data_IF_302703308592
#
_entry.id   IF_302703308592
#
_cell.length_a   1.000
_cell.length_b   1.000
_cell.length_c   1.000
_cell.angle_alpha   90.00
_cell.angle_beta   90.00
_cell.angle_gamma   90.00
#
_symmetry.space_group_name_H-M   'P 1'
#
loop_
_entity.id
_entity.type
_entity.pdbx_description
1 polymer ?
#
# COMPACT_ATOMS: atom_id res chain seq x y z
N UNK A 1 34.78 3.29 2.83
CA UNK A 1 33.73 1.75 2.51
C UNK A 1 33.36 0.92 1.15
N UNK A 2 34.09 -0.07 0.85
CA UNK A 2 34.26 -0.27 -0.60
C UNK A 2 32.52 -1.30 -0.25
N UNK A 3 31.78 -0.52 -1.44
CA UNK A 3 30.34 -0.86 -1.92
C UNK A 3 30.66 -1.00 -3.41
N UNK A 4 29.42 -2.33 -3.29
CA UNK A 4 29.48 -2.64 -4.87
C UNK A 4 28.21 -1.92 -5.54
N UNK A 5 27.91 -1.02 -4.73
CA UNK A 5 26.16 -0.44 -5.42
C UNK A 5 25.74 0.42 -4.01
N UNK A 6 25.33 1.88 -4.83
CA UNK A 6 25.21 2.54 -3.66
C UNK A 6 23.54 2.91 -4.30
N UNK A 7 22.49 3.52 -3.44
CA UNK A 7 21.68 3.79 -3.30
C UNK A 7 21.46 4.85 -2.80
N UNK A 8 20.68 6.24 -3.34
CA UNK A 8 20.04 7.21 -2.88
C UNK A 8 19.05 7.37 -2.76
N UNK A 9 18.47 7.18 -1.05
CA UNK A 9 16.79 7.72 -0.71
C UNK A 9 16.80 6.44 -0.29
N UNK A 10 16.21 5.91 0.64
CA UNK A 10 15.70 5.11 1.46
C UNK A 10 13.76 5.24 1.83
N UNK A 11 13.29 5.37 0.87
CA UNK A 11 11.91 5.28 0.33
C UNK A 11 11.75 3.89 -0.10
N UNK A 12 10.29 3.59 -0.57
CA UNK A 12 9.99 1.93 -0.75
C UNK A 12 10.50 1.38 -1.82
N UNK A 13 10.80 2.48 -3.49
CA UNK A 13 11.92 1.94 -4.10
C UNK A 13 12.95 1.96 -4.35
N UNK A 14 13.51 3.08 -3.20
CA UNK A 14 15.41 2.77 -2.85
C UNK A 14 15.63 1.64 -1.67
N UNK A 15 14.33 1.13 -0.71
CA UNK A 15 14.51 0.25 -0.34
C UNK A 15 14.30 -1.33 -1.24
N UNK A 16 13.59 -1.58 -2.16
CA UNK A 16 13.33 -2.53 -3.00
C UNK A 16 14.37 -2.65 -3.98
N UNK A 17 15.23 -1.72 -3.99
CA UNK A 17 16.46 -1.85 -5.18
C UNK A 17 17.33 -2.02 -4.47
N UNK A 18 17.73 -1.94 -3.26
CA UNK A 18 18.91 -2.47 -1.94
C UNK A 18 18.98 -3.41 -1.78
N UNK A 19 17.24 -3.97 -1.60
CA UNK A 19 17.15 -5.51 -1.16
C UNK A 19 17.57 -6.18 -1.93
N UNK A 20 16.98 -5.99 -3.53
CA UNK A 20 17.09 -7.00 -4.43
C UNK A 20 18.45 -6.72 -5.50
N UNK A 21 19.30 -6.14 -5.07
CA UNK A 21 21.18 -5.93 -5.12
C UNK A 21 21.60 -6.71 -4.08
N UNK A 22 21.47 -6.68 -2.77
CA UNK A 22 21.78 -7.14 -1.66
C UNK A 22 21.60 -8.62 -1.55
N UNK A 23 19.96 -9.57 -2.14
CA UNK A 23 20.09 -10.52 -2.53
C UNK A 23 21.25 -11.47 -3.65
N UNK A 24 21.01 -10.50 -4.64
CA UNK A 24 22.20 -10.94 -5.60
C UNK A 24 23.70 -10.78 -5.06
N UNK A 25 23.60 -10.63 -3.88
CA UNK A 25 25.41 -11.09 -2.80
C UNK A 25 25.95 -9.85 -3.59
N UNK A 26 25.42 -8.77 -3.91
CA UNK A 26 26.61 -7.40 -3.93
C UNK A 26 26.39 -6.43 -2.40
N UNK A 27 27.31 -6.13 -2.11
CA UNK A 27 27.40 -5.03 -0.76
C UNK A 27 26.73 -3.83 -1.15
N UNK A 28 25.50 -3.53 -0.60
CA UNK A 28 24.61 -2.35 -1.12
C UNK A 28 25.07 -1.26 0.24
N UNK A 29 25.22 0.46 -0.45
CA UNK A 29 25.33 0.99 0.63
C UNK A 29 23.89 1.86 0.57
N UNK A 30 23.30 2.50 1.49
CA UNK A 30 21.78 3.26 1.16
C UNK A 30 21.98 4.39 1.81
N UNK A 31 22.13 5.58 1.23
CA UNK A 31 22.26 7.09 1.64
C UNK A 31 21.19 7.54 1.99
N UNK A 32 20.41 8.00 3.10
CA UNK A 32 19.39 8.62 3.35
C UNK A 32 19.53 10.35 3.54
N UNK A 33 18.53 10.85 2.82
CA UNK A 33 18.71 12.58 3.56
C UNK A 33 18.03 13.34 5.02
N UNK A 34 17.09 12.09 5.14
CA UNK A 34 16.61 12.68 6.43
C UNK A 34 16.78 11.61 7.38
N UNK A 35 16.23 12.11 8.39
CA UNK A 35 16.78 11.54 9.87
C UNK A 35 16.26 9.79 9.95
N UNK A 36 15.36 9.43 9.41
CA UNK A 36 14.67 8.20 9.56
C UNK A 36 14.65 8.05 8.22
N UNK A 37 14.31 6.63 7.80
CA UNK A 37 13.95 5.77 6.94
C UNK A 37 12.95 5.54 6.25
N UNK A 38 12.25 5.63 5.07
CA UNK A 38 11.05 5.18 4.58
C UNK A 38 10.39 5.81 3.74
N UNK A 39 10.90 7.05 3.45
CA UNK A 39 10.51 8.53 2.76
C UNK A 39 9.05 8.63 2.89
N UNK A 40 7.84 8.42 1.92
CA UNK A 40 6.66 8.58 2.20
C UNK A 40 6.06 7.50 2.99
N UNK A 41 6.42 6.53 3.22
CA UNK A 41 5.66 5.60 4.12
C UNK A 41 6.06 5.71 5.65
N UNK A 42 6.28 7.29 6.03
CA UNK A 42 7.03 7.30 7.46
C UNK A 42 5.95 7.70 7.96
N UNK A 43 6.06 7.29 9.80
CA UNK A 43 4.90 7.59 10.61
C UNK A 43 5.83 8.28 11.67
N UNK A 44 5.20 9.29 11.55
CA UNK A 44 5.93 10.31 12.80
C UNK A 44 4.54 11.13 13.83
N UNK A 45 4.77 11.40 14.93
CA UNK A 45 4.12 12.34 15.82
C UNK A 45 3.79 13.69 15.25
N UNK A 46 3.20 13.50 14.37
CA UNK A 46 2.98 15.64 13.54
C UNK A 46 1.95 16.07 14.40
N UNK A 47 0.90 15.79 14.99
CA UNK A 47 0.20 16.71 15.62
C UNK A 47 0.44 16.61 17.23
N UNK A 48 -0.15 15.80 17.90
CA UNK A 48 0.37 15.95 19.38
C UNK A 48 1.01 14.98 19.91
N UNK A 49 1.69 14.96 20.78
CA UNK A 49 2.82 14.03 21.48
C UNK A 49 1.80 12.43 21.67
N UNK A 50 2.62 11.59 21.30
CA UNK A 50 1.60 9.91 21.26
C UNK A 50 0.85 9.81 20.01
N UNK A 51 0.63 10.72 19.03
CA UNK A 51 -0.53 10.82 17.84
C UNK A 51 0.28 10.16 16.90
N UNK A 52 0.54 9.25 15.95
CA UNK A 52 1.29 8.97 14.98
C UNK A 52 0.57 9.07 14.22
N UNK A 53 0.74 9.34 13.14
CA UNK A 53 0.22 9.43 11.38
C UNK A 53 0.89 9.02 10.56
N UNK A 54 0.64 8.66 9.45
CA UNK A 54 1.38 8.35 8.40
C UNK A 54 2.29 9.59 7.48
N UNK A 55 2.89 10.26 7.20
CA UNK A 55 3.65 10.96 6.62
C UNK A 55 2.94 11.61 5.62
N UNK A 56 2.85 10.28 4.95
CA UNK A 56 1.79 10.89 3.34
C UNK A 56 1.25 9.75 2.54
N UNK A 57 1.79 8.24 3.05
CA UNK A 57 0.99 6.91 2.63
C UNK A 57 0.45 6.23 3.48
N UNK A 58 -0.93 6.58 3.63
CA UNK A 58 -1.99 5.75 4.54
C UNK A 58 -2.50 4.70 3.96
N UNK A 59 -2.75 4.68 2.48
CA UNK A 59 -2.72 3.66 1.88
C UNK A 59 -1.85 2.61 0.69
N UNK A 60 -1.91 1.31 0.84
CA UNK A 60 -0.56 0.99 -0.06
C UNK A 60 -1.41 -0.01 -0.62
N UNK A 61 -2.57 0.34 -1.73
CA UNK A 61 -3.25 -1.33 -2.52
C UNK A 61 -2.06 -1.55 -3.21
N UNK A 62 -1.01 -0.86 -3.76
CA UNK A 62 -0.07 -1.25 -4.97
C UNK A 62 1.09 -3.15 -4.18
N UNK A 63 0.76 -2.63 -2.72
CA UNK A 63 1.67 -3.49 -1.92
C UNK A 63 1.11 -5.26 -1.96
N UNK A 64 -0.18 -5.44 -2.29
CA UNK A 64 -0.48 -6.77 -1.97
C UNK A 64 -0.45 -7.17 -3.92
N UNK A 65 -0.21 -5.61 -5.27
CA UNK A 65 -0.28 -6.12 -6.42
C UNK A 65 1.07 -6.32 -6.94
N UNK A 66 1.96 -5.74 -6.01
CA UNK A 66 3.27 -5.37 -6.74
C UNK A 66 3.76 -6.80 -7.18
N UNK A 67 4.57 -7.14 -7.80
CA UNK A 67 5.39 -8.59 -8.28
C UNK A 67 6.84 -8.53 -7.05
N UNK A 68 7.14 -7.10 -6.52
CA UNK A 68 8.19 -7.23 -6.04
C UNK A 68 7.92 -8.06 -4.97
N UNK A 69 6.60 -6.83 -4.18
CA UNK A 69 5.99 -7.56 -2.65
C UNK A 69 5.70 -8.93 -2.48
N UNK A 70 5.00 -9.69 -3.71
CA UNK A 70 4.52 -10.74 -3.61
C UNK A 70 5.70 -11.91 -3.30
N UNK A 71 7.43 -11.62 -3.99
CA UNK A 71 8.20 -12.14 -3.85
C UNK A 71 8.81 -12.18 -2.35
N UNK A 72 8.94 -10.58 -2.45
CA UNK A 72 9.65 -10.47 -0.91
C UNK A 72 8.98 -10.94 0.25
N UNK A 73 7.63 -11.31 0.17
CA UNK A 73 6.72 -11.78 1.17
C UNK A 73 6.35 -10.91 2.54
N UNK A 74 5.73 -10.18 2.27
CA UNK A 74 5.83 -8.91 3.35
C UNK A 74 4.70 -9.29 4.73
N UNK A 75 3.72 -10.46 4.28
CA UNK A 75 3.33 -11.11 5.83
C UNK A 75 4.46 -12.04 6.37
N UNK A 76 5.27 -12.81 5.88
CA UNK A 76 6.17 -13.65 6.42
C UNK A 76 7.12 -12.74 7.04
N UNK A 77 7.27 -11.29 6.56
CA UNK A 77 8.23 -10.86 7.51
C UNK A 77 7.62 -9.60 8.08
N UNK A 78 6.11 -10.22 9.33
CA UNK A 78 5.41 -9.46 10.29
C UNK A 78 5.10 -7.98 9.43
N UNK A 79 4.42 -8.10 8.59
CA UNK A 79 3.56 -6.66 7.87
C UNK A 79 2.19 -7.62 8.01
N UNK A 80 1.48 -7.10 8.20
CA UNK A 80 0.29 -7.49 8.90
C UNK A 80 -1.05 -6.15 7.66
N UNK A 81 -1.40 -6.83 6.81
CA UNK A 81 -2.37 -5.99 5.89
C UNK A 81 -4.03 -6.10 6.59
N UNK A 82 -4.53 -4.68 7.20
CA UNK A 82 -5.94 -4.38 7.38
C UNK A 82 -6.94 -3.87 6.21
N UNK A 83 -7.96 -4.61 6.03
CA UNK A 83 -8.59 -3.82 5.04
C UNK A 83 -9.84 -3.78 5.79
N UNK A 84 -10.31 -2.37 5.45
CA UNK A 84 -11.42 -1.82 5.75
C UNK A 84 -12.51 -2.58 5.21
N UNK A 85 -13.68 -2.41 5.39
CA UNK A 85 -15.33 -2.83 5.29
C UNK A 85 -15.38 -1.62 3.78
N UNK A 86 -15.30 -0.29 3.95
CA UNK A 86 -15.12 0.89 3.20
C UNK A 86 -13.71 1.28 2.63
N UNK A 87 -13.50 1.15 1.14
CA UNK A 87 -11.80 0.89 1.23
C UNK A 87 -11.72 2.71 0.54
N UNK A 88 -13.08 3.41 0.07
CA UNK A 88 -12.55 5.14 0.04
C UNK A 88 -14.24 5.47 0.05
N UNK A 89 -13.71 6.51 0.75
CA UNK A 89 -15.34 7.55 0.76
C UNK A 89 -15.23 9.08 0.06
N UNK A 90 -16.18 9.42 -0.54
CA UNK A 90 -16.16 10.33 -1.21
C UNK A 90 -17.36 11.32 -0.64
N UNK A 91 -17.44 12.35 0.13
CA UNK A 91 -18.35 12.96 0.53
C UNK A 91 -18.72 13.59 -0.79
N UNK A 92 -19.97 14.21 -0.68
CA UNK A 92 -20.94 15.02 -1.27
C UNK A 92 -21.79 15.84 -0.79
N UNK A 93 -22.36 17.01 -1.33
CA UNK A 93 -23.79 17.87 -0.77
C UNK A 93 -24.89 16.99 -0.41
N UNK A 94 -25.30 18.02 0.17
CA UNK A 94 -26.99 17.34 0.99
C UNK A 94 -26.91 15.80 1.82
N UNK A 95 -25.36 15.22 2.27
CA UNK A 95 -25.22 14.56 3.27
C UNK A 95 -25.22 12.91 2.73
N UNK A 96 -24.67 13.38 1.15
CA UNK A 96 -24.80 11.95 0.27
C UNK A 96 -23.16 11.93 0.65
N UNK A 97 -22.71 10.13 -0.39
CA UNK A 97 -21.32 9.45 -0.01
C UNK A 97 -21.43 8.64 -1.10
N UNK A 98 -20.09 8.67 -2.05
CA UNK A 98 -19.47 7.82 -2.58
C UNK A 98 -19.14 6.73 -1.80
N UNK A 99 -18.70 5.37 -1.99
CA UNK A 99 -18.07 4.52 -1.59
C UNK A 99 -17.64 3.63 -2.40
N UNK A 100 -16.28 2.91 -1.85
CA UNK A 100 -16.09 1.60 -2.61
C UNK A 100 -15.25 1.03 -1.73
N UNK A 101 -15.90 0.12 -2.20
CA UNK A 101 -15.71 -1.62 -1.43
C UNK A 101 -15.29 -2.44 -1.93
N UNK A 102 -14.61 -3.82 -1.27
CA UNK A 102 -13.77 -4.63 -2.59
C UNK A 102 -14.52 -5.35 -3.31
N UNK A 103 -15.63 -5.36 -3.41
CA UNK A 103 -16.66 -6.03 -4.25
C UNK A 103 -17.41 -5.03 -5.46
N UNK A 104 -17.06 -5.04 -6.60
CA UNK A 104 -17.10 -4.22 -7.89
C UNK A 104 -18.68 -4.66 -7.91
N UNK A 105 -19.56 -5.55 -7.51
CA UNK A 105 -20.65 -5.51 -7.71
C UNK A 105 -21.70 -4.43 -6.34
N UNK A 106 -21.15 -4.63 -5.31
CA UNK A 106 -21.76 -4.30 -3.79
C UNK A 106 -21.03 -2.66 -4.12
N UNK A 107 -20.13 -1.82 -4.76
CA UNK A 107 -19.68 -0.90 -5.19
C UNK A 107 -20.69 -0.31 -6.10
N UNK A 108 -20.86 -1.09 -7.16
CA UNK A 108 -22.15 -0.67 -7.98
C UNK A 108 -22.79 -0.30 -7.50
N UNK A 109 -23.61 -1.20 -6.78
CA UNK A 109 -25.42 -1.01 -6.26
C UNK A 109 -25.38 0.30 -5.63
N UNK A 110 -24.43 0.92 -4.85
CA UNK A 110 -24.53 2.35 -4.45
C UNK A 110 -24.04 3.33 -5.24
N UNK A 111 -23.66 2.98 -6.63
CA UNK A 111 -23.40 4.47 -7.59
C UNK A 111 -24.77 4.49 -8.12
N UNK A 112 -26.16 4.24 -8.11
CA UNK A 112 -27.28 4.34 -8.77
C UNK A 112 -27.31 4.31 -10.46
N UNK A 113 -27.32 5.30 -10.93
CA UNK A 113 -27.43 5.14 -12.59
C UNK A 113 -25.84 5.04 -13.23
N UNK A 114 -24.55 5.33 -12.08
CA UNK A 114 -23.53 4.78 -12.52
C UNK A 114 -22.96 3.72 -12.32
N UNK A 115 -23.42 2.67 -11.54
CA UNK A 115 -23.52 1.55 -11.27
C UNK A 115 -23.12 0.80 -12.38
N UNK A 116 -23.94 0.61 -13.74
CA UNK A 116 -23.48 -0.11 -14.79
C UNK A 116 -22.06 0.48 -15.55
N UNK A 117 -21.99 1.41 -15.52
CA UNK A 117 -20.63 2.06 -16.15
C UNK A 117 -19.80 1.43 -15.24
N UNK A 118 -19.47 1.61 -13.91
CA UNK A 118 -18.35 1.08 -12.92
C UNK A 118 -18.35 -0.14 -13.25
N UNK A 119 -19.64 -1.22 -13.18
CA UNK A 119 -19.12 -2.56 -13.61
C UNK A 119 -18.84 -2.81 -14.41
N UNK A 120 -18.98 -2.07 -15.74
CA UNK A 120 -18.86 -2.33 -17.41
C UNK A 120 -16.94 -1.75 -17.23
N UNK A 121 -16.42 -1.41 -16.82
CA UNK A 121 -15.45 -0.63 -16.44
C UNK A 121 -13.98 -1.58 -15.58
N UNK A 122 -14.62 -1.63 -14.10
CA UNK A 122 -13.91 -2.91 -13.41
C UNK A 122 -14.55 -4.37 -13.24
N UNK A 123 -15.52 -4.90 -13.76
CA UNK A 123 -15.75 -6.09 -13.81
C UNK A 123 -14.60 -7.17 -14.82
N UNK A 124 -14.38 -6.38 -15.20
CA UNK A 124 -13.25 -7.49 -16.69
C UNK A 124 -11.85 -7.12 -15.43
N UNK A 125 -11.48 -6.29 -14.39
CA UNK A 125 -9.83 -6.13 -13.94
C UNK A 125 -9.75 -7.51 -12.99
N UNK A 126 -8.93 -8.16 -13.12
CA UNK A 126 -8.88 -9.64 -12.16
C UNK A 126 -9.12 -8.40 -10.31
N UNK A 127 -9.66 -9.23 -9.54
CA UNK A 127 -9.86 -9.32 -8.71
C UNK A 127 -9.01 -9.57 -8.05
N UNK A 128 -8.03 -9.36 -7.74
CA UNK A 128 -6.73 -10.06 -6.06
C UNK A 128 -7.60 -10.66 -5.26
N UNK A 129 -7.98 -12.01 -5.44
CA UNK A 129 -8.15 -12.75 -4.18
C UNK A 129 -6.82 -13.26 -3.61
N UNK A 130 -6.47 -12.32 -2.98
CA UNK A 130 -5.72 -13.02 -2.32
C UNK A 130 -6.74 -13.60 -0.97
N UNK A 131 -6.40 -14.92 -1.53
CA UNK A 131 -6.98 -16.23 -0.42
C UNK A 131 -5.59 -16.12 0.69
N UNK A 132 -5.37 -15.13 1.30
CA UNK A 132 -5.10 -15.73 2.83
C UNK A 132 -6.06 -15.68 3.61
N UNK A 133 -6.33 -17.04 4.18
CA UNK A 133 -7.17 -17.53 5.83
C UNK A 133 -5.97 -16.84 6.55
N UNK A 134 -6.55 -15.56 6.99
CA UNK A 134 -6.29 -15.05 8.45
C UNK A 134 -7.17 -15.65 9.07
N UNK A 135 -6.30 -16.62 9.74
CA UNK A 135 -6.89 -17.21 10.72
C UNK A 135 -7.28 -15.81 11.76
N UNK A 136 -8.30 -16.32 12.10
CA UNK A 136 -9.14 -15.86 13.40
C UNK A 136 -7.86 -16.33 14.97
N UNK A 137 -7.25 -15.30 15.08
CA UNK A 137 -6.65 -15.30 16.61
C UNK A 137 -7.40 -14.43 17.31
#
# INVERSE_FOLDING_TARGET
>A
MDADAVVVGSGPNGLAAAVTLAAAGLRVHVIEGAPTIGGGCRTEELTLPGFRHDVCSAAHPLAVASPFFQRFGLTARGVTLAWPEVEVAHPLDGGRAAVVTRSVAGTAAMLGADGRAYRRLFGPLPTTTASTSIAER
#
